data_IF_992725077367
#
_entry.id   IF_992725077367
#
_cell.length_a   1.000
_cell.length_b   1.000
_cell.length_c   1.000
_cell.angle_alpha   90.00
_cell.angle_beta   90.00
_cell.angle_gamma   90.00
#
_symmetry.space_group_name_H-M   'P 1'
#
loop_
_entity.id
_entity.type
_entity.pdbx_description
1 polymer ?
#
# COMPACT_ATOMS: atom_id res chain seq x y z
N UNK A 1 17.63 -33.70 -61.23
CA UNK A 1 18.52 -32.20 -60.57
C UNK A 1 18.12 -31.81 -58.78
N UNK A 2 18.78 -33.08 -57.89
CA UNK A 2 18.11 -33.41 -56.44
C UNK A 2 18.84 -32.33 -56.01
N UNK A 3 18.32 -31.39 -55.72
CA UNK A 3 19.27 -29.79 -54.79
C UNK A 3 19.01 -30.77 -53.46
N UNK A 4 20.21 -31.30 -52.76
CA UNK A 4 20.07 -31.70 -51.51
C UNK A 4 20.70 -30.27 -50.45
N UNK A 5 19.21 -30.19 -49.67
CA UNK A 5 19.29 -29.71 -48.67
C UNK A 5 20.10 -29.67 -47.47
N UNK A 6 20.94 -28.68 -47.52
CA UNK A 6 22.32 -28.22 -46.54
C UNK A 6 21.63 -27.93 -45.24
N UNK A 7 21.32 -29.23 -44.26
CA UNK A 7 20.60 -28.51 -42.87
C UNK A 7 21.32 -27.95 -41.83
N UNK A 8 21.62 -26.75 -41.70
CA UNK A 8 22.72 -25.97 -41.06
C UNK A 8 22.60 -25.81 -39.48
N UNK A 9 23.18 -26.77 -38.81
CA UNK A 9 23.14 -26.47 -37.65
C UNK A 9 23.20 -25.52 -36.34
N UNK A 10 22.76 -25.52 -35.32
CA UNK A 10 22.62 -24.40 -34.63
C UNK A 10 24.11 -24.72 -33.71
N UNK A 11 25.13 -23.69 -33.55
CA UNK A 11 26.22 -23.59 -32.66
C UNK A 11 25.60 -23.78 -30.88
N UNK A 12 26.52 -23.99 -30.39
CA UNK A 12 26.87 -24.51 -29.01
C UNK A 12 26.99 -23.04 -28.45
N UNK A 13 27.67 -22.14 -29.12
CA UNK A 13 27.84 -20.75 -28.95
C UNK A 13 27.20 -19.32 -29.36
N UNK A 14 26.33 -20.17 -30.17
CA UNK A 14 25.12 -19.15 -30.49
C UNK A 14 24.40 -19.38 -29.24
N UNK A 15 23.73 -20.74 -28.90
CA UNK A 15 23.01 -21.06 -27.62
C UNK A 15 23.35 -19.86 -26.40
N UNK A 16 24.51 -20.29 -26.15
CA UNK A 16 25.28 -19.58 -25.32
C UNK A 16 25.28 -18.00 -25.62
N UNK A 17 25.25 -17.16 -26.51
CA UNK A 17 24.86 -15.67 -26.47
C UNK A 17 23.85 -15.38 -26.35
N UNK A 18 22.92 -16.62 -26.63
CA UNK A 18 21.80 -16.39 -26.84
C UNK A 18 20.38 -16.32 -24.89
N UNK A 19 21.23 -17.50 -24.41
CA UNK A 19 20.99 -17.42 -23.01
C UNK A 19 21.61 -16.27 -21.90
N UNK A 20 22.83 -15.74 -22.57
CA UNK A 20 23.43 -14.41 -21.98
C UNK A 20 22.76 -13.27 -21.96
N UNK A 21 21.96 -12.87 -23.36
CA UNK A 21 21.67 -11.89 -23.95
C UNK A 21 20.30 -12.02 -23.00
N UNK A 22 19.31 -12.63 -22.95
CA UNK A 22 18.03 -12.89 -22.48
C UNK A 22 18.17 -12.70 -20.84
N UNK A 23 19.16 -13.29 -20.21
CA UNK A 23 19.67 -13.34 -18.55
C UNK A 23 19.76 -11.83 -18.64
N UNK A 24 20.33 -10.86 -19.48
CA UNK A 24 20.63 -9.44 -18.70
C UNK A 24 19.69 -8.41 -19.17
N UNK A 25 18.81 -9.27 -20.40
CA UNK A 25 17.64 -8.33 -20.78
C UNK A 25 16.53 -8.52 -19.24
N UNK A 26 16.00 -9.97 -18.81
CA UNK A 26 15.23 -10.26 -18.18
C UNK A 26 15.65 -9.87 -16.94
N UNK A 27 17.30 -9.16 -16.15
CA UNK A 27 17.54 -8.72 -14.48
C UNK A 27 16.68 -7.52 -15.04
N UNK A 28 17.03 -6.64 -15.90
CA UNK A 28 16.29 -5.08 -16.06
C UNK A 28 14.89 -5.26 -16.05
N UNK A 29 14.67 -6.04 -16.69
CA UNK A 29 12.54 -6.15 -16.48
C UNK A 29 12.57 -6.48 -15.49
N UNK A 30 12.80 -7.53 -15.15
CA UNK A 30 12.08 -8.00 -13.56
C UNK A 30 12.50 -6.76 -12.23
N UNK A 31 13.10 -5.77 -12.23
CA UNK A 31 13.78 -4.49 -11.68
C UNK A 31 12.80 -4.05 -11.96
N UNK A 32 12.02 -3.41 -12.87
CA UNK A 32 11.21 -2.76 -12.90
C UNK A 32 9.72 -2.87 -13.13
N UNK A 33 9.29 -4.45 -13.13
CA UNK A 33 8.48 -4.59 -12.67
C UNK A 33 8.24 -5.04 -11.31
N UNK A 34 9.07 -4.92 -10.39
CA UNK A 34 8.91 -4.75 -9.00
C UNK A 34 8.44 -3.23 -8.57
N UNK A 35 8.94 -2.32 -9.09
CA UNK A 35 8.82 -0.93 -8.80
C UNK A 35 7.29 -0.53 -8.91
N UNK A 36 7.25 -1.24 -10.67
CA UNK A 36 5.43 -0.78 -10.77
C UNK A 36 4.76 -1.41 -9.98
N UNK A 37 4.47 -2.48 -9.34
CA UNK A 37 4.17 -3.47 -8.82
C UNK A 37 3.38 -2.64 -7.26
N UNK A 38 4.81 -2.37 -6.50
CA UNK A 38 4.81 -1.33 -5.49
C UNK A 38 4.25 -0.35 -5.36
N UNK A 39 4.35 0.38 -7.06
CA UNK A 39 3.40 1.86 -7.19
C UNK A 39 1.69 1.58 -7.19
N UNK A 40 1.78 -0.08 -7.82
CA UNK A 40 0.36 -0.21 -7.87
C UNK A 40 -0.24 -0.61 -6.56
N UNK A 41 0.24 -1.15 -5.52
CA UNK A 41 -0.07 -1.58 -4.62
C UNK A 41 -0.61 -0.57 -3.60
N UNK A 42 0.45 0.95 -3.52
CA UNK A 42 0.31 2.46 -2.84
C UNK A 42 -0.98 2.84 -3.61
N UNK A 43 -1.32 2.80 -4.72
CA UNK A 43 -2.55 3.15 -5.67
C UNK A 43 -3.81 2.48 -4.68
N UNK A 44 -3.67 0.98 -4.73
CA UNK A 44 -4.60 0.52 -4.19
C UNK A 44 -4.99 1.04 -2.20
N UNK A 45 -3.68 1.33 -1.68
CA UNK A 45 -3.47 1.59 -0.27
C UNK A 45 -4.18 2.71 -0.26
N UNK A 46 -3.78 3.91 -1.35
CA UNK A 46 -4.28 5.44 -1.00
C UNK A 46 -6.54 4.91 -1.92
N UNK A 47 -6.39 4.66 -2.29
CA UNK A 47 -7.94 4.21 -2.46
C UNK A 47 -8.86 3.68 -1.22
N UNK A 48 -8.13 2.69 -1.15
CA UNK A 48 -8.97 1.73 0.58
C UNK A 48 -9.15 2.91 1.79
N UNK A 49 -7.74 4.11 2.19
CA UNK A 49 -7.99 4.85 2.86
C UNK A 49 -8.76 6.09 2.49
N UNK A 50 -8.53 6.34 1.31
CA UNK A 50 -9.29 7.29 0.65
C UNK A 50 -10.78 7.59 1.02
N UNK A 51 -11.64 6.21 0.37
CA UNK A 51 -12.49 5.98 1.01
C UNK A 51 -13.29 5.45 2.60
N UNK A 52 -12.43 5.55 2.98
CA UNK A 52 -12.52 5.54 4.50
C UNK A 52 -13.17 6.96 5.13
N UNK A 53 -13.09 8.39 4.62
CA UNK A 53 -13.11 9.28 4.70
C UNK A 53 -14.49 9.19 4.37
N UNK A 54 -15.22 9.16 3.34
CA UNK A 54 -16.51 8.57 3.43
C UNK A 54 -17.60 8.40 4.31
N UNK A 55 -16.92 6.78 4.66
CA UNK A 55 -17.11 5.89 5.65
C UNK A 55 -17.63 6.38 7.22
N UNK A 56 -16.16 7.62 7.40
CA UNK A 56 -16.14 8.16 8.49
C UNK A 56 -17.24 9.39 8.69
N UNK A 57 -17.44 10.02 7.77
CA UNK A 57 -18.53 10.76 7.81
C UNK A 57 -20.16 10.32 8.21
N UNK A 58 -20.27 8.62 7.23
CA UNK A 58 -21.35 8.11 7.82
C UNK A 58 -22.04 7.88 9.18
N UNK A 59 -20.77 7.31 9.15
CA UNK A 59 -20.66 7.19 11.15
C UNK A 59 -20.26 8.34 11.98
N UNK A 60 -20.06 9.44 11.39
CA UNK A 60 -20.58 10.61 12.20
C UNK A 60 -21.71 11.02 12.23
N UNK A 61 -22.80 10.94 11.46
CA UNK A 61 -23.87 10.75 11.44
C UNK A 61 -24.96 9.81 11.75
N UNK A 62 -24.40 8.85 11.83
CA UNK A 62 -25.15 7.50 12.59
C UNK A 62 -24.72 7.86 14.61
N UNK A 63 -23.78 7.90 14.63
CA UNK A 63 -23.69 7.66 16.22
C UNK A 63 -23.56 9.11 16.99
N UNK A 64 -24.74 10.54 15.80
CA UNK A 64 -24.76 11.18 16.73
C UNK A 64 -23.75 12.49 16.67
N UNK A 65 -23.55 12.70 15.74
CA UNK A 65 -22.51 13.55 15.11
C UNK A 65 -21.63 13.45 16.33
N UNK A 66 -20.47 12.36 16.19
CA UNK A 66 -19.35 11.38 16.88
C UNK A 66 -19.10 11.01 16.07
N UNK A 67 -17.05 10.83 16.05
CA UNK A 67 -15.92 10.00 15.13
C UNK A 67 -16.16 8.77 16.41
N UNK A 68 -16.33 8.97 17.24
CA UNK A 68 -15.55 8.23 18.14
C UNK A 68 -15.70 6.63 17.98
N UNK A 69 -16.34 6.01 17.02
CA UNK A 69 -16.76 4.70 16.55
C UNK A 69 -16.08 4.65 15.34
N UNK A 70 -15.10 5.61 14.35
CA UNK A 70 -14.76 5.14 13.29
C UNK A 70 -13.45 4.53 13.71
N UNK A 71 -12.58 4.21 14.43
CA UNK A 71 -11.52 3.32 14.77
C UNK A 71 -12.11 2.16 15.37
N UNK A 72 -13.46 1.48 14.89
CA UNK A 72 -14.04 0.19 16.04
C UNK A 72 -14.25 -1.20 15.00
N UNK A 73 -13.25 -2.12 15.62
CA UNK A 73 -13.09 -3.39 15.09
C UNK A 73 -15.05 -3.94 14.59
N UNK A 74 -14.68 -4.43 13.12
CA UNK A 74 -15.74 -4.76 12.23
C UNK A 74 -16.70 -4.10 11.34
N UNK A 75 -16.20 -2.70 11.80
CA UNK A 75 -16.93 -1.71 10.88
C UNK A 75 -16.29 -1.65 9.33
N UNK A 76 -17.04 -1.23 8.29
CA UNK A 76 -16.52 -0.45 7.23
C UNK A 76 -15.26 -0.32 6.88
N UNK A 77 -14.76 0.70 8.08
CA UNK A 77 -12.99 1.09 7.81
C UNK A 77 -12.18 0.42 8.51
N UNK A 78 -12.52 -0.48 9.29
CA UNK A 78 -11.76 -1.51 9.51
C UNK A 78 -11.66 -2.76 8.15
N UNK A 79 -12.41 -2.82 7.57
CA UNK A 79 -12.06 -3.67 5.95
C UNK A 79 -11.22 -2.99 5.19
N UNK A 80 -11.17 -1.96 5.42
CA UNK A 80 -10.49 -0.76 4.26
C UNK A 80 -8.72 -0.83 4.94
N UNK A 81 -9.42 -0.90 6.29
CA UNK A 81 -7.75 -0.76 7.05
C UNK A 81 -6.60 -2.10 6.67
N UNK A 82 -7.81 -3.02 6.58
CA UNK A 82 -7.16 -4.82 6.42
C UNK A 82 -6.91 -4.75 5.18
N UNK A 83 -7.39 -4.25 4.37
CA UNK A 83 -7.71 -3.99 2.86
C UNK A 83 -6.08 -3.37 2.07
N UNK A 84 -5.83 -2.30 3.19
CA UNK A 84 -4.97 -1.71 2.90
C UNK A 84 -3.33 -2.06 3.22
N UNK A 85 -4.03 -2.60 4.61
CA UNK A 85 -2.42 -3.54 5.05
C UNK A 85 -2.07 -4.70 4.44
N UNK A 86 -3.16 -5.21 3.87
CA UNK A 86 -2.84 -6.36 2.76
C UNK A 86 -1.88 -6.33 1.44
N UNK A 87 -2.21 -4.79 1.10
CA UNK A 87 -1.38 -4.48 0.00
C UNK A 87 -0.06 -4.36 0.40
N UNK A 88 0.27 -3.88 1.47
CA UNK A 88 1.72 -3.68 2.07
C UNK A 88 2.35 -4.53 1.43
N UNK A 89 4.11 -4.44 1.03
CA UNK A 89 4.81 -5.27 0.74
C UNK A 89 5.91 -5.85 1.64
N UNK A 90 5.71 -5.38 2.96
CA UNK A 90 6.07 -6.07 4.30
C UNK A 90 5.76 -7.44 4.39
N UNK A 91 6.71 -8.04 4.63
CA UNK A 91 6.60 -9.68 5.12
C UNK A 91 6.48 -9.99 6.42
N UNK A 92 6.56 -9.36 7.68
CA UNK A 92 6.37 -9.85 8.75
C UNK A 92 5.26 -9.96 9.49
N UNK A 93 4.36 -8.75 9.00
CA UNK A 93 3.30 -8.87 9.47
C UNK A 93 2.54 -8.09 9.29
N UNK A 94 1.18 -8.13 8.00
CA UNK A 94 0.44 -7.05 7.59
C UNK A 94 -0.60 -6.98 8.50
N UNK A 95 -0.31 -5.96 9.28
CA UNK A 95 -1.29 -5.58 10.56
C UNK A 95 -2.53 -4.69 10.42
N UNK A 96 -3.64 -3.94 10.85
CA UNK A 96 -4.39 -2.59 10.54
C UNK A 96 -4.48 -2.88 12.39
N UNK A 97 -4.37 -1.95 12.82
CA UNK A 97 -4.80 -1.46 14.00
C UNK A 97 -5.45 0.12 14.22
N UNK A 98 -6.43 -0.34 15.50
CA UNK A 98 -7.34 0.13 15.76
C UNK A 98 -7.24 0.75 17.42
N UNK A 99 -6.83 1.40 17.76
CA UNK A 99 -6.58 1.66 18.69
C UNK A 99 -6.28 2.99 19.48
N UNK A 100 -7.10 3.62 20.61
CA UNK A 100 -6.44 5.17 20.72
C UNK A 100 -5.60 5.21 21.87
N UNK A 101 -4.48 5.65 22.21
CA UNK A 101 -3.47 5.39 23.28
C UNK A 101 -2.33 4.44 23.00
N UNK A 102 -2.00 3.96 22.17
CA UNK A 102 -1.16 3.11 21.62
C UNK A 102 -0.74 3.90 20.22
N UNK A 103 1.06 4.50 20.65
CA UNK A 103 1.86 4.47 18.92
C UNK A 103 1.78 3.91 18.37
N UNK A 104 2.11 3.94 16.88
CA UNK A 104 1.76 2.72 16.23
C UNK A 104 2.86 2.23 15.38
N UNK A 105 3.05 1.63 15.25
CA UNK A 105 4.45 0.99 14.28
C UNK A 105 4.55 1.27 13.11
N UNK A 106 5.45 1.24 12.74
CA UNK A 106 5.47 2.20 11.24
C UNK A 106 5.38 1.06 10.19
N UNK A 107 5.33 -0.60 10.35
CA UNK A 107 4.44 -1.33 9.84
C UNK A 107 3.35 -1.21 9.38
N UNK A 108 2.04 -0.70 10.72
CA UNK A 108 0.79 -0.95 10.35
C UNK A 108 0.20 0.13 10.42
N UNK A 109 -0.88 -0.46 9.70
CA UNK A 109 -1.68 0.66 8.95
C UNK A 109 -3.02 1.12 10.31
N UNK A 110 -3.16 2.17 10.99
CA UNK A 110 -3.24 2.65 11.98
C UNK A 110 -4.47 3.87 12.06
N UNK A 111 -5.58 3.53 13.32
CA UNK A 111 -6.61 4.73 13.41
C UNK A 111 -6.56 4.99 14.57
N UNK A 112 -6.36 6.56 14.90
CA UNK A 112 -7.08 6.39 15.87
C UNK A 112 -8.53 7.56 15.64
N UNK A 113 -9.34 7.80 16.78
CA UNK A 113 -10.24 8.16 16.45
C UNK A 113 -10.74 8.79 17.92
N UNK A 114 -11.68 10.08 18.38
CA UNK A 114 -12.36 10.36 19.76
C UNK A 114 -13.39 11.01 19.40
N UNK A 115 -14.37 11.58 20.07
CA UNK A 115 -15.64 12.05 19.72
C UNK A 115 -15.34 13.16 18.87
N UNK A 116 -14.31 13.69 18.91
CA UNK A 116 -14.12 15.16 17.65
C UNK A 116 -13.53 15.29 16.78
N UNK A 117 -12.91 14.52 16.39
CA UNK A 117 -11.86 13.45 15.45
C UNK A 117 -11.00 12.47 15.06
N UNK A 118 -10.54 12.30 13.78
CA UNK A 118 -10.13 10.97 13.58
C UNK A 118 -9.13 11.10 12.86
N UNK A 119 -7.77 10.39 12.47
CA UNK A 119 -6.82 10.13 11.56
C UNK A 119 -6.63 8.55 11.30
N UNK A 120 -6.59 8.34 10.15
CA UNK A 120 -5.99 7.09 9.48
C UNK A 120 -4.74 6.91 9.05
N UNK A 121 -3.83 6.60 9.46
CA UNK A 121 -2.33 6.55 8.48
C UNK A 121 -2.27 5.16 7.59
N UNK A 122 -1.59 4.96 6.38
CA UNK A 122 -0.87 4.28 6.15
C UNK A 122 0.21 3.96 5.35
N UNK A 123 1.28 3.24 5.74
CA UNK A 123 2.59 3.59 5.61
C UNK A 123 2.35 2.97 3.73
N UNK A 124 3.30 3.12 3.04
CA UNK A 124 3.39 2.97 1.36
C UNK A 124 4.60 2.35 1.39
N UNK A 125 4.46 1.60 0.30
CA UNK A 125 5.88 1.12 -0.04
C UNK A 125 6.45 1.43 -0.98
N UNK A 126 6.38 2.52 -1.37
CA UNK A 126 7.21 3.31 -2.29
C UNK A 126 7.34 4.30 -1.53
N UNK A 127 8.48 5.16 -1.06
CA UNK A 127 8.27 6.63 -0.42
C UNK A 127 8.80 7.80 -1.17
N UNK A 128 8.74 7.93 -2.50
CA UNK A 128 8.67 9.04 -3.13
C UNK A 128 7.37 9.64 -3.23
N UNK A 129 7.00 10.87 -2.58
CA UNK A 129 6.12 11.52 -2.62
C UNK A 129 5.47 11.15 -1.13
N UNK A 130 6.07 10.48 -0.05
CA UNK A 130 5.41 10.52 1.14
C UNK A 130 5.45 9.13 1.67
N UNK A 131 6.19 9.05 2.93
CA UNK A 131 6.45 7.80 3.73
C UNK A 131 4.92 7.04 3.71
N UNK A 132 3.91 7.79 4.18
CA UNK A 132 2.39 7.09 4.08
C UNK A 132 1.47 7.97 3.77
N UNK A 133 0.69 7.94 3.64
CA UNK A 133 -0.99 8.44 3.09
C UNK A 133 -1.67 8.35 4.07
N UNK A 134 -2.15 9.69 4.79
CA UNK A 134 -2.80 9.83 5.89
C UNK A 134 -4.30 10.69 5.07
N UNK A 135 -5.58 10.17 6.24
CA UNK A 135 -6.61 11.03 5.89
C UNK A 135 -7.36 11.12 7.63
N UNK A 136 -8.02 12.44 7.53
CA UNK A 136 -7.85 12.35 9.00
C UNK A 136 -9.57 13.04 9.00
N UNK A 137 -10.06 14.02 10.11
CA UNK A 137 -11.31 14.23 9.90
C UNK A 137 -11.26 15.90 9.57
N UNK A 138 -10.29 16.79 9.56
CA UNK A 138 -10.14 18.10 9.09
C UNK A 138 -10.38 18.13 7.50
N UNK A 139 -10.26 16.98 7.21
CA UNK A 139 -10.51 16.69 5.43
C UNK A 139 -9.23 16.72 4.78
N UNK A 140 -7.92 16.33 5.22
CA UNK A 140 -7.04 16.35 4.66
C UNK A 140 -6.77 14.99 4.08
N UNK A 141 -5.99 14.39 3.43
CA UNK A 141 -5.78 13.23 2.04
C UNK A 141 -4.46 13.66 1.92
N UNK A 142 -3.29 13.64 1.87
CA UNK A 142 -2.21 13.42 1.61
C UNK A 142 -0.81 12.27 1.97
N UNK A 143 0.43 12.23 0.93
CA UNK A 143 1.13 11.76 1.48
C UNK A 143 2.43 12.41 2.76
N UNK A 144 2.58 12.04 3.55
CA UNK A 144 3.00 12.13 4.89
C UNK A 144 4.74 12.10 4.93
N UNK A 145 5.57 12.45 5.74
CA UNK A 145 6.21 12.08 5.80
C UNK A 145 6.58 11.06 7.15
N UNK A 146 6.27 11.12 8.46
CA UNK A 146 5.77 10.29 9.39
C UNK A 146 5.01 9.40 8.45
N UNK A 147 5.14 8.01 9.21
CA UNK A 147 4.89 6.36 9.11
C UNK A 147 3.90 5.88 9.96
N UNK A 148 3.65 6.62 11.03
CA UNK A 148 2.99 6.25 12.53
C UNK A 148 2.34 7.47 12.87
N UNK A 149 1.15 7.15 13.41
CA UNK A 149 0.46 8.06 14.31
C UNK A 149 1.07 8.30 15.51
N UNK A 150 1.37 9.05 16.35
CA UNK A 150 1.70 9.29 17.74
C UNK A 150 0.28 8.54 18.70
N UNK A 151 0.59 8.73 19.86
CA UNK A 151 -0.33 8.45 20.74
C UNK A 151 -1.40 9.56 21.06
N UNK A 152 -2.59 9.43 20.81
CA UNK A 152 -4.05 10.02 20.48
C UNK A 152 -4.29 11.16 19.72
N UNK A 153 -3.12 10.95 18.21
CA UNK A 153 -3.09 11.69 17.34
C UNK A 153 -4.43 11.67 16.64
N UNK A 154 -5.26 12.69 16.22
CA UNK A 154 -6.06 12.59 15.27
C UNK A 154 -6.08 13.63 14.44
N UNK A 155 -5.27 13.91 13.62
CA UNK A 155 -4.84 14.85 13.09
C UNK A 155 -3.62 13.98 12.02
N UNK A 156 -3.90 14.44 10.37
CA UNK A 156 -2.29 14.13 9.81
C UNK A 156 -1.23 14.50 9.79
N UNK A 157 -1.43 15.97 10.46
CA UNK A 157 -0.41 17.33 10.87
C UNK A 157 -0.72 17.47 12.08
#
# INVERSE_FOLDING_TARGET
MNKTNLYRGFTLIELLVVIAIIGILAAVVLASLNDARDSGQDASIKQSIGNARSQAELIYNQNGYSYASVCTAGNSIDRLMVAAANNRAETTTKTAVMAIGTASADTAVTCHSTASGYAIIAPLNVTTGGAAWCVDSTGFAGGVAATALTANDITCQ
#
